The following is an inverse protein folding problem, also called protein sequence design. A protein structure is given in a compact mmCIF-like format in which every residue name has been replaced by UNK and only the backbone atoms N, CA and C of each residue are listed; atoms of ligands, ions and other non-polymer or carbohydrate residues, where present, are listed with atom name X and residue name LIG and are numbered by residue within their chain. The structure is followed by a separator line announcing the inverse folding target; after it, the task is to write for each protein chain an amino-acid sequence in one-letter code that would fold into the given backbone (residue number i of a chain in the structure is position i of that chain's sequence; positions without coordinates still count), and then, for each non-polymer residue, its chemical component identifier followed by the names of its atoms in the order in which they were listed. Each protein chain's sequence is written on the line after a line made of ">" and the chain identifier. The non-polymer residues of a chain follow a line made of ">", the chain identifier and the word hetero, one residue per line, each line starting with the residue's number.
data_IF_049431429564
#
_entry.id   IF_049431429564
#
_cell.length_a   1.000
_cell.length_b   1.000
_cell.length_c   1.000
_cell.angle_alpha   90.00
_cell.angle_beta   90.00
_cell.angle_gamma   90.00
#
_symmetry.space_group_name_H-M   'P 1'
#
loop_
_entity.id
_entity.type
_entity.pdbx_description
1 polymer ?
#
# COMPACT_ATOMS: atom_id res chain seq x y z
N UNK A 1 -14.48 8.22 5.34
CA UNK A 1 -13.84 9.83 6.25
C UNK A 1 -12.81 9.40 6.63
N UNK A 2 -11.58 9.83 5.91
CA UNK A 2 -9.95 9.72 6.61
C UNK A 2 -10.07 10.24 7.65
N UNK A 3 -9.46 9.75 9.00
CA UNK A 3 -9.11 10.09 10.31
C UNK A 3 -8.10 9.89 11.26
N UNK A 4 -7.15 11.42 11.12
CA UNK A 4 -5.92 11.32 11.88
C UNK A 4 -5.63 12.45 12.87
N UNK A 5 -5.38 11.87 13.91
CA UNK A 5 -5.55 12.88 14.63
C UNK A 5 -4.39 13.37 15.21
N UNK A 6 -3.51 14.50 14.69
CA UNK A 6 -2.37 14.56 14.59
C UNK A 6 -1.71 15.00 15.94
N UNK A 7 -2.71 15.54 17.22
CA UNK A 7 -2.85 16.33 18.19
C UNK A 7 -1.67 15.12 19.59
N UNK A 8 -2.48 13.67 18.98
CA UNK A 8 -2.26 12.85 19.84
C UNK A 8 -0.24 12.17 19.86
N UNK A 9 -0.04 12.55 18.52
CA UNK A 9 1.35 12.24 18.48
C UNK A 9 2.31 12.99 19.30
N UNK A 10 1.68 14.20 20.05
CA UNK A 10 2.71 15.17 20.01
C UNK A 10 2.67 15.06 21.73
N UNK A 11 1.88 13.79 22.42
CA UNK A 11 1.74 13.51 24.01
C UNK A 11 2.50 11.77 24.15
N UNK A 12 2.91 11.28 23.02
CA UNK A 12 3.45 10.30 22.99
C UNK A 12 4.22 9.68 24.15
N UNK A 13 4.74 9.30 25.02
CA UNK A 13 5.65 9.12 25.93
C UNK A 13 5.96 7.56 26.08
N UNK A 14 5.16 6.22 25.45
CA UNK A 14 5.37 4.91 25.42
C UNK A 14 4.89 4.16 24.38
N UNK A 15 5.69 2.92 24.15
CA UNK A 15 5.12 2.33 22.94
C UNK A 15 3.57 2.09 22.94
N UNK A 16 3.24 1.32 24.37
CA UNK A 16 1.48 1.26 24.14
C UNK A 16 0.83 2.72 23.70
N UNK A 17 1.59 4.16 23.81
CA UNK A 17 0.72 5.22 23.49
C UNK A 17 0.89 4.98 21.92
N UNK A 18 2.04 4.76 21.28
CA UNK A 18 2.55 4.73 20.11
C UNK A 18 1.14 4.08 19.40
N UNK A 19 1.22 2.70 19.72
CA UNK A 19 1.03 1.63 19.07
C UNK A 19 -0.72 2.30 18.59
N UNK A 20 -1.25 2.17 20.22
CA UNK A 20 -2.95 2.59 20.13
C UNK A 20 -2.97 4.35 19.29
N UNK A 21 -2.07 4.99 19.43
CA UNK A 21 -2.08 6.49 18.24
C UNK A 21 -2.09 6.10 16.88
N UNK A 22 -0.55 5.02 16.51
CA UNK A 22 -1.01 4.07 15.18
C UNK A 22 -2.32 3.52 14.69
N UNK A 23 -3.24 2.68 15.43
CA UNK A 23 -4.43 2.38 15.29
C UNK A 23 -5.58 3.31 15.60
N UNK A 24 -5.53 3.58 16.01
CA UNK A 24 -6.38 4.88 15.75
C UNK A 24 -6.66 5.90 14.65
N UNK A 25 -5.24 5.73 13.75
CA UNK A 25 -5.45 6.21 12.21
C UNK A 25 -6.59 5.37 11.70
N UNK A 26 -7.69 5.77 10.98
CA UNK A 26 -8.71 5.55 9.79
C UNK A 26 -8.53 5.91 8.55
N UNK A 27 -7.81 5.05 8.08
CA UNK A 27 -7.36 5.12 6.73
C UNK A 27 -8.17 3.62 5.60
N UNK A 28 -9.48 3.42 5.25
CA UNK A 28 -9.60 2.07 4.62
C UNK A 28 -9.19 2.22 3.10
N UNK A 29 -8.76 3.23 3.05
CA UNK A 29 -8.06 2.98 1.09
C UNK A 29 -6.63 2.91 1.16
N UNK A 30 -5.89 3.89 2.32
CA UNK A 30 -4.48 3.68 2.03
C UNK A 30 -3.94 4.51 1.67
N UNK A 31 -4.91 5.95 1.75
CA UNK A 31 -4.28 7.47 1.25
C UNK A 31 -3.44 7.62 1.99
N UNK A 32 -2.89 7.50 3.39
CA UNK A 32 -1.86 8.27 4.15
C UNK A 32 -0.72 6.66 4.69
N UNK A 33 -0.90 5.75 3.32
CA UNK A 33 -0.11 4.74 3.76
C UNK A 33 1.71 5.34 3.55
N UNK A 34 1.98 6.18 2.82
CA UNK A 34 3.27 6.63 2.54
C UNK A 34 3.69 7.56 4.26
N UNK A 35 2.76 7.93 4.93
CA UNK A 35 2.93 8.43 6.20
C UNK A 35 2.87 7.68 7.36
N UNK A 36 2.07 6.89 7.34
CA UNK A 36 1.78 5.65 8.00
C UNK A 36 2.43 4.30 8.33
N UNK A 37 3.35 4.26 6.99
CA UNK A 37 3.87 3.41 7.20
C UNK A 37 5.26 3.87 7.78
N UNK A 38 5.79 5.00 8.23
CA UNK A 38 7.01 5.36 8.64
C UNK A 38 6.71 5.47 10.50
N UNK A 39 5.53 5.64 10.53
CA UNK A 39 4.90 5.52 12.02
C UNK A 39 5.22 3.18 12.67
N UNK A 40 4.48 3.03 11.52
CA UNK A 40 4.58 1.46 12.04
C UNK A 40 5.92 1.04 11.67
N UNK A 41 7.25 1.47 11.28
CA UNK A 41 8.52 0.94 11.42
C UNK A 41 9.44 1.44 12.26
N UNK A 42 8.81 2.68 13.31
CA UNK A 42 9.50 3.07 14.24
C UNK A 42 9.58 2.41 15.32
N UNK A 43 7.85 1.97 15.32
CA UNK A 43 6.86 0.77 16.19
C UNK A 43 7.76 0.02 15.96
N UNK A 44 7.43 -0.84 15.30
CA UNK A 44 8.83 -1.99 14.90
C UNK A 44 10.19 -1.59 15.67
N UNK A 45 11.40 -0.51 15.38
CA UNK A 45 12.42 -0.26 15.88
C UNK A 45 12.24 -0.58 17.48
N UNK A 46 10.89 0.03 18.18
CA UNK A 46 10.99 -0.46 19.69
C UNK A 46 10.89 -1.70 20.10
N UNK A 47 10.23 -2.77 19.16
CA UNK A 47 10.30 -4.36 19.80
C UNK A 47 11.18 -4.82 18.95
N UNK A 48 12.10 -4.14 18.58
CA UNK A 48 13.74 -4.98 18.03
C UNK A 48 14.87 -4.38 19.51
N UNK A 49 14.54 -3.20 19.71
CA UNK A 49 14.90 -2.66 21.21
C UNK A 49 14.68 -3.29 21.61
N UNK A 50 13.68 -4.02 22.11
CA UNK A 50 13.05 -4.73 23.53
C UNK A 50 12.57 -3.39 24.61
N UNK A 51 11.93 -2.44 24.10
CA UNK A 51 11.65 -1.08 25.15
C UNK A 51 9.92 -2.16 25.65
N UNK A 52 9.70 -1.81 26.56
CA UNK A 52 8.41 -2.76 26.96
C UNK A 52 7.33 -1.78 26.64
N UNK A 53 5.91 -1.91 27.04
CA UNK A 53 4.62 -1.55 26.63
C UNK A 53 4.51 -0.03 26.83
N UNK A 54 4.93 -0.14 28.32
CA UNK A 54 4.62 1.24 29.58
C UNK A 54 6.20 1.65 29.46
N UNK A 55 7.01 1.32 29.44
CA UNK A 55 8.42 2.02 29.30
C UNK A 55 8.46 3.21 28.41
N UNK A 56 9.18 4.72 28.56
CA UNK A 56 9.32 5.47 28.23
C UNK A 56 10.35 5.35 26.72
N UNK A 57 9.77 5.73 25.92
CA UNK A 57 10.68 5.72 24.59
C UNK A 57 11.66 6.59 24.52
N UNK A 58 12.57 5.89 23.39
CA UNK A 58 13.76 6.50 23.59
C UNK A 58 13.61 8.27 22.92
N UNK A 59 14.70 9.31 23.04
CA UNK A 59 14.25 10.56 23.03
C UNK A 59 14.68 10.70 21.22
N UNK A 60 15.41 10.19 20.81
CA UNK A 60 15.26 9.56 18.89
C UNK A 60 13.92 9.76 18.58
N UNK A 61 13.19 8.79 18.79
CA UNK A 61 11.79 8.10 18.70
C UNK A 61 11.01 9.60 18.67
N UNK A 62 10.74 10.31 19.71
CA UNK A 62 10.10 11.22 20.69
C UNK A 62 10.46 12.57 19.32
N UNK A 63 11.41 12.74 19.00
CA UNK A 63 11.74 13.57 18.55
C UNK A 63 11.27 13.29 17.00
N UNK A 64 11.41 12.38 16.26
CA UNK A 64 10.80 12.52 15.21
C UNK A 64 9.28 11.95 14.83
N UNK A 65 8.70 11.64 15.64
CA UNK A 65 7.25 11.52 16.06
C UNK A 65 6.58 13.04 16.11
N UNK A 66 7.26 13.94 16.85
CA UNK A 66 7.11 15.63 17.10
C UNK A 66 7.41 16.23 15.61
N UNK A 67 8.47 15.79 14.57
CA UNK A 67 8.48 15.82 13.46
C UNK A 67 7.31 15.49 12.31
N UNK A 68 7.18 14.56 12.18
CA UNK A 68 6.11 13.64 11.80
C UNK A 68 5.25 14.49 12.08
N UNK A 69 4.36 15.03 13.52
CA UNK A 69 3.56 15.89 14.14
C UNK A 69 3.50 17.10 12.75
N UNK A 70 4.49 17.76 12.98
CA UNK A 70 4.60 19.40 12.45
C UNK A 70 4.59 18.98 11.11
N UNK A 71 5.27 18.22 10.57
CA UNK A 71 4.76 17.26 8.88
C UNK A 71 3.35 17.28 8.32
N UNK A 72 2.33 16.68 9.51
CA UNK A 72 1.52 15.64 9.35
C UNK A 72 0.43 17.13 8.97
N UNK A 73 0.88 18.17 9.51
CA UNK A 73 0.08 19.44 9.51
C UNK A 73 -0.50 19.87 7.58
N UNK A 74 0.49 19.57 7.04
CA UNK A 74 0.13 19.72 5.77
C UNK A 74 -0.61 18.56 5.17
N UNK A 75 -0.56 17.55 5.64
CA UNK A 75 -1.81 16.06 5.58
C UNK A 75 -3.18 17.25 5.88
N UNK A 76 -3.76 18.31 5.90
CA UNK A 76 -4.62 18.54 6.34
C UNK A 76 -5.75 19.17 5.29
N UNK A 77 -4.39 19.79 4.43
CA UNK A 77 -4.95 20.71 3.15
C UNK A 77 -5.07 19.48 2.12
N UNK A 78 -4.45 18.47 2.19
CA UNK A 78 -4.93 17.55 0.65
C UNK A 78 -6.09 17.40 0.80
N UNK A 79 -7.10 17.42 -0.65
CA UNK A 79 -8.14 17.13 -0.77
C UNK A 79 -8.18 15.97 -1.90
N UNK A 80 -9.06 15.14 -1.69
CA UNK A 80 -8.99 14.21 -2.26
C UNK A 80 -10.07 13.41 -3.14
N UNK A 81 -10.04 13.36 -4.16
CA UNK A 81 -11.57 13.60 -5.26
C UNK A 81 -12.10 12.61 -4.80
N UNK A 82 -13.12 12.00 -3.44
CA UNK A 82 -13.66 10.85 -3.38
C UNK A 82 -14.58 10.10 -3.97
N UNK A 83 -14.78 10.31 -5.63
CA UNK A 83 -16.11 10.13 -6.71
C UNK A 83 -15.65 9.78 -7.78
N UNK A 84 -15.80 8.75 -8.40
CA UNK A 84 -15.41 8.05 -9.88
C UNK A 84 -16.59 9.03 -10.68
N UNK A 85 -17.60 9.54 -10.18
CA UNK A 85 -18.62 10.31 -10.82
C UNK A 85 -18.72 11.82 -11.47
N UNK A 86 -18.68 11.78 -12.47
CA UNK A 86 -18.31 13.21 -13.45
C UNK A 86 -17.21 12.43 -14.04
N UNK A 87 -16.49 11.70 -14.01
CA UNK A 87 -15.17 11.18 -14.70
C UNK A 87 -15.43 10.06 -15.26
N UNK A 88 -16.56 9.41 -14.94
CA UNK A 88 -16.75 8.01 -15.83
C UNK A 88 -18.07 8.34 -16.74
N UNK A 89 -17.88 8.35 -17.82
CA UNK A 89 -19.05 8.54 -18.27
C UNK A 89 -19.44 6.97 -18.86
N UNK A 90 -20.59 6.73 -19.69
CA UNK A 90 -21.12 5.93 -20.65
C UNK A 90 -20.39 4.80 -21.37
N UNK A 91 -19.15 5.85 -22.22
CA UNK A 91 -18.36 5.29 -23.43
C UNK A 91 -16.95 5.45 -22.72
N UNK A 92 -16.70 5.51 -21.39
CA UNK A 92 -15.26 5.86 -20.97
C UNK A 92 -14.92 4.48 -21.01
N UNK A 93 -13.25 4.41 -21.59
CA UNK A 93 -13.29 2.75 -21.34
C UNK A 93 -11.71 3.31 -19.88
N UNK A 94 -12.10 2.15 -19.32
CA UNK A 94 -11.30 2.37 -17.87
C UNK A 94 -10.31 1.11 -17.78
N UNK A 95 -9.47 1.34 -17.69
CA UNK A 95 -8.07 0.70 -17.10
C UNK A 95 -7.60 0.55 -15.72
N UNK A 96 -7.54 -0.55 -14.90
CA UNK A 96 -6.53 -0.53 -13.79
C UNK A 96 -5.53 -0.38 -13.77
N UNK A 97 -5.08 -0.03 -13.10
CA UNK A 97 -3.34 -0.02 -13.67
C UNK A 97 -2.51 -0.32 -11.81
N UNK A 98 -2.32 -1.02 -11.23
CA UNK A 98 -1.18 -1.83 -9.87
C UNK A 98 0.00 -1.64 -9.87
N UNK A 99 0.57 -1.14 -9.22
CA UNK A 99 1.82 -0.46 -8.59
C UNK A 99 2.35 -1.52 -7.19
N UNK A 100 3.83 -2.34 -7.47
CA UNK A 100 3.95 -2.81 -6.47
C UNK A 100 5.50 -2.51 -6.33
N UNK A 101 5.92 -2.23 -4.81
CA UNK A 101 7.66 -2.30 -5.05
C UNK A 101 7.73 -2.71 -3.21
N UNK A 102 9.05 -3.11 -3.03
CA UNK A 102 9.57 -3.60 -1.83
C UNK A 102 10.96 -3.30 -1.51
N UNK A 103 10.71 -2.61 -0.51
CA UNK A 103 12.07 -2.33 0.22
C UNK A 103 12.61 -3.00 1.13
N UNK A 104 13.52 -2.57 2.04
CA UNK A 104 14.42 -2.94 3.14
C UNK A 104 13.16 -3.04 4.17
N UNK A 105 12.51 -2.06 4.09
CA UNK A 105 11.62 -1.84 5.48
C UNK A 105 10.45 -2.39 5.76
N UNK A 106 10.06 -1.86 4.61
CA UNK A 106 8.73 -2.51 3.87
C UNK A 106 8.44 -2.53 2.58
N UNK A 107 7.42 -3.22 2.64
CA UNK A 107 6.39 -3.56 0.95
C UNK A 107 5.15 -2.89 1.09
N UNK A 108 5.15 -2.62 -0.58
CA UNK A 108 3.54 -2.15 -1.08
C UNK A 108 2.86 -2.36 -2.25
N UNK A 109 1.88 -2.13 -2.23
CA UNK A 109 0.97 -2.03 -3.11
C UNK A 109 0.02 -0.75 -3.67
N UNK A 110 -0.11 -0.78 -4.51
CA UNK A 110 -1.25 0.77 -5.37
C UNK A 110 -1.96 0.20 -6.43
N UNK A 111 -2.88 1.06 -6.36
CA UNK A 111 -4.11 0.84 -7.49
C UNK A 111 -4.39 2.20 -8.23
N UNK A 112 -4.47 2.57 -9.16
CA UNK A 112 -5.03 3.35 -9.68
C UNK A 112 -6.23 2.98 -10.95
N UNK A 113 -6.73 4.19 -11.43
CA UNK A 113 -8.53 4.00 -12.20
C UNK A 113 -7.40 4.73 -13.71
N UNK A 114 -7.00 4.28 -14.63
CA UNK A 114 -7.03 4.82 -15.86
C UNK A 114 -7.96 5.04 -16.89
N UNK A 115 -9.13 6.45 -17.03
CA UNK A 115 -10.13 6.55 -17.40
C UNK A 115 -9.93 7.34 -18.90
N UNK A 116 -9.91 6.71 -20.11
CA UNK A 116 -10.22 7.47 -21.07
C UNK A 116 -11.81 7.68 -21.54
N UNK A 117 -11.75 9.02 -21.59
CA UNK A 117 -12.60 9.78 -22.73
C UNK A 117 -12.92 9.16 -24.34
N UNK A 118 -14.00 8.82 -24.43
CA UNK A 118 -14.80 8.26 -26.31
C UNK A 118 -15.25 9.23 -26.76
N UNK A 119 -15.41 9.59 -28.01
CA UNK A 119 -16.04 10.35 -28.71
C UNK A 119 -16.07 12.14 -28.35
N UNK A 120 -16.96 12.96 -27.99
CA UNK A 120 -16.99 13.91 -27.67
C UNK A 120 -15.70 14.65 -27.12
N UNK A 121 -14.80 13.90 -26.06
CA UNK A 121 -13.87 14.06 -25.12
C UNK A 121 -13.18 13.43 -25.36
N UNK A 122 -12.85 12.86 -26.75
CA UNK A 122 -11.56 11.46 -27.13
C UNK A 122 -10.35 12.27 -26.94
N UNK A 123 -9.21 11.25 -26.09
CA UNK A 123 -7.93 11.83 -25.73
C UNK A 123 -7.95 12.87 -23.97
N UNK A 124 -9.34 13.10 -23.63
CA UNK A 124 -8.69 12.95 -22.56
C UNK A 124 -8.66 12.07 -21.13
N UNK A 125 -7.51 11.77 -20.31
CA UNK A 125 -7.08 10.62 -19.89
C UNK A 125 -7.28 11.57 -18.29
N UNK A 126 -8.18 10.70 -17.35
CA UNK A 126 -7.85 10.86 -16.03
C UNK A 126 -7.12 9.42 -14.77
N UNK A 127 -6.71 10.24 -14.16
CA UNK A 127 -6.14 9.07 -13.47
C UNK A 127 -6.16 9.22 -11.62
N UNK A 128 -7.12 8.20 -11.37
CA UNK A 128 -8.08 8.35 -10.15
C UNK A 128 -6.94 7.12 -8.79
N UNK A 129 -6.35 7.51 -7.72
CA UNK A 129 -6.25 6.60 -6.70
C UNK A 129 -7.30 5.83 -6.45
N UNK A 130 -7.34 5.01 -6.07
CA UNK A 130 -8.37 4.08 -5.88
C UNK A 130 -8.00 3.37 -4.24
N UNK A 131 -6.94 2.53 -4.22
CA UNK A 131 -6.12 2.41 -2.94
C UNK A 131 -5.17 2.04 -2.96
N UNK A 132 -4.38 1.99 -1.25
CA UNK A 132 -2.98 1.35 -1.53
C UNK A 132 -2.80 0.34 0.07
N UNK A 133 -1.87 -0.54 -0.18
CA UNK A 133 -1.71 -0.74 1.14
C UNK A 133 -0.30 -1.11 1.43
N UNK A 134 -0.05 -1.21 2.68
CA UNK A 134 1.30 -0.57 3.13
C UNK A 134 1.85 -2.29 4.09
N UNK A 135 2.50 -3.00 4.21
CA UNK A 135 3.34 -3.69 5.06
C UNK A 135 4.65 -3.91 5.62
N UNK A 136 5.07 -3.11 6.95
CA UNK A 136 6.20 -3.74 7.57
C UNK A 136 6.99 -4.81 7.43
N UNK A 137 8.27 -5.59 6.80
CA UNK A 137 9.00 -6.61 6.54
C UNK A 137 9.04 -6.63 7.91
N UNK A 138 9.11 -8.56 8.36
CA UNK A 138 9.39 -8.96 9.38
C UNK A 138 10.84 -8.83 10.45
N UNK A 139 10.97 -8.82 11.42
CA UNK A 139 11.82 -8.31 12.09
C UNK A 139 13.00 -9.08 11.19
N UNK A 140 13.08 -10.54 11.40
CA UNK A 140 13.74 -11.39 10.87
C UNK A 140 14.79 -10.92 9.58
N UNK A 141 15.81 -11.37 8.88
CA UNK A 141 16.05 -10.75 7.61
C UNK A 141 15.25 -11.24 6.44
N UNK A 142 14.82 -10.90 5.40
CA UNK A 142 13.64 -11.10 4.42
C UNK A 142 14.88 -11.04 3.24
N UNK A 143 15.24 -11.61 2.16
CA UNK A 143 15.94 -11.60 1.09
C UNK A 143 15.23 -10.32 -0.12
N UNK A 144 15.82 -9.30 -0.47
CA UNK A 144 15.33 -8.39 -1.64
C UNK A 144 14.05 -9.21 -2.58
N UNK A 145 14.53 -10.51 -3.42
CA UNK A 145 13.68 -10.90 -4.21
C UNK A 145 12.16 -11.68 -3.49
N UNK A 146 11.90 -11.94 -2.25
CA UNK A 146 10.76 -12.73 -1.67
C UNK A 146 10.19 -11.24 -0.79
N UNK A 147 10.96 -9.99 -0.43
CA UNK A 147 10.29 -8.75 -0.28
C UNK A 147 8.89 -8.53 -1.51
N UNK A 148 10.04 -8.45 -2.62
CA UNK A 148 9.34 -7.88 -3.92
C UNK A 148 8.21 -8.98 -4.01
N UNK A 149 8.69 -10.20 -4.39
CA UNK A 149 7.60 -11.05 -4.66
C UNK A 149 6.02 -11.17 -3.48
N UNK A 150 6.38 -10.75 -2.04
CA UNK A 150 5.27 -10.13 -1.44
C UNK A 150 4.37 -8.91 -1.63
N UNK A 151 5.34 -8.21 -2.37
CA UNK A 151 4.71 -6.95 -3.00
C UNK A 151 3.76 -7.10 -3.95
N UNK A 152 4.36 -8.46 -5.14
CA UNK A 152 3.42 -8.30 -5.99
C UNK A 152 1.85 -9.29 -5.64
N UNK A 153 2.17 -10.18 -4.42
CA UNK A 153 1.05 -10.93 -3.73
C UNK A 153 0.10 -9.96 -3.28
N UNK A 154 0.63 -8.90 -2.61
CA UNK A 154 -0.45 -7.76 -2.00
C UNK A 154 -0.86 -7.27 -3.07
N UNK A 155 -0.53 -6.55 -3.93
CA UNK A 155 -0.78 -6.44 -5.39
C UNK A 155 -1.78 -6.68 -6.04
N UNK A 156 -1.89 -8.06 -6.19
CA UNK A 156 -2.93 -9.43 -6.68
C UNK A 156 -3.93 -9.18 -5.90
N UNK A 157 -3.93 -9.27 -4.62
CA UNK A 157 -5.10 -9.36 -3.20
C UNK A 157 -5.79 -8.29 -3.45
N UNK A 158 -4.97 -6.74 -3.74
CA UNK A 158 -5.56 -5.47 -3.65
C UNK A 158 -6.28 -5.28 -4.65
N UNK A 159 -6.13 -5.67 -6.06
CA UNK A 159 -6.89 -5.59 -7.43
C UNK A 159 -8.21 -6.47 -7.37
N UNK A 160 -7.55 -8.20 -7.28
CA UNK A 160 -8.99 -8.33 -7.17
C UNK A 160 -9.69 -8.01 -5.76
N UNK A 161 -9.78 -7.66 -4.48
CA UNK A 161 -10.58 -6.76 -4.03
C UNK A 161 -11.25 -6.12 -4.63
N UNK A 162 -10.68 -5.01 -5.60
CA UNK A 162 -11.19 -3.68 -5.72
C UNK A 162 -12.26 -4.50 -7.00
N UNK A 163 -11.48 -5.43 -7.73
CA UNK A 163 -12.61 -5.57 -8.88
C UNK A 163 -13.67 -6.24 -8.59
N UNK A 164 -13.64 -6.97 -7.51
CA UNK A 164 -15.01 -7.36 -6.42
C UNK A 164 -15.69 -6.35 -6.27
N UNK A 165 -15.37 -5.38 -5.62
CA UNK A 165 -16.21 -4.26 -4.96
C UNK A 165 -17.23 -3.55 -5.70
N UNK A 166 -16.03 -3.06 -6.66
CA UNK A 166 -16.48 -2.06 -7.53
C UNK A 166 -16.84 -2.20 -8.41
N UNK A 167 -18.71 -1.22 -8.52
CA UNK A 167 -19.16 -1.86 -9.23
C UNK A 167 -19.35 -0.93 -10.61
N UNK A 168 -18.30 -0.93 -11.31
CA UNK A 168 -17.86 -0.75 -12.75
C UNK A 168 -16.94 -1.75 -13.59
N UNK A 169 -17.32 -1.39 -14.52
CA UNK A 169 -17.11 -2.12 -15.48
C UNK A 169 -15.56 -2.30 -15.84
N UNK A 170 -14.43 -2.60 -15.51
CA UNK A 170 -13.11 -2.32 -15.96
C UNK A 170 -12.89 -2.98 -17.06
N UNK A 171 -12.48 -2.45 -18.37
CA UNK A 171 -11.84 -3.15 -19.98
C UNK A 171 -10.43 -3.66 -19.57
N UNK A 172 -9.50 -3.71 -18.59
CA UNK A 172 -8.08 -4.06 -18.88
C UNK A 172 -7.51 -4.09 -17.45
N UNK A 173 -7.08 -5.28 -16.67
CA UNK A 173 -6.13 -5.31 -15.87
C UNK A 173 -4.37 -4.85 -16.23
N UNK A 174 -4.01 -3.89 -15.73
CA UNK A 174 -2.22 -4.18 -15.55
C UNK A 174 -1.78 -4.08 -14.34
N UNK A 175 -0.58 -5.16 -13.83
CA UNK A 175 -0.24 -5.21 -12.64
C UNK A 175 1.36 -4.59 -13.24
N UNK A 176 1.93 -3.87 -12.03
CA UNK A 176 3.40 -3.64 -12.64
C UNK A 176 4.87 -3.99 -11.37
N UNK A 177 5.85 -4.40 -12.01
CA UNK A 177 6.59 -5.08 -10.75
C UNK A 177 7.82 -4.36 -11.49
N UNK A 178 9.10 -3.45 -10.85
CA UNK A 178 10.43 -3.38 -11.37
C UNK A 178 11.40 -4.57 -11.05
N UNK A 179 10.45 -5.69 -10.74
CA UNK A 179 11.56 -6.35 -9.71
C UNK A 179 11.39 -7.47 -11.11
N UNK A 180 12.35 -7.61 -12.33
CA UNK A 180 13.01 -8.56 -12.84
C UNK A 180 12.40 -9.89 -12.44
N UNK A 181 12.92 -10.32 -11.61
CA UNK A 181 13.03 -11.62 -10.76
C UNK A 181 12.01 -12.34 -10.52
N UNK A 182 10.80 -11.33 -9.74
CA UNK A 182 9.62 -11.24 -9.35
C UNK A 182 8.66 -11.82 -10.73
N UNK A 183 8.88 -10.73 -12.18
CA UNK A 183 8.59 -11.04 -13.16
C UNK A 183 9.16 -12.70 -13.93
N UNK A 184 10.08 -13.21 -13.75
CA UNK A 184 10.48 -14.01 -14.57
C UNK A 184 10.03 -15.47 -13.52
N UNK A 185 9.47 -14.70 -12.03
CA UNK A 185 9.04 -16.11 -11.21
C UNK A 185 7.86 -16.48 -11.25
N UNK A 186 6.73 -15.71 -12.22
CA UNK A 186 5.40 -15.13 -12.06
C UNK A 186 5.28 -16.32 -13.14
N UNK A 187 6.17 -15.70 -14.49
CA UNK A 187 6.14 -16.47 -15.95
C UNK A 187 6.33 -17.51 -16.01
N UNK A 188 7.65 -17.70 -15.62
CA UNK A 188 8.59 -19.47 -15.27
C UNK A 188 8.96 -19.74 -13.95
N UNK A 189 7.30 -20.17 -13.43
CA UNK A 189 7.88 -20.57 -11.72
C UNK A 189 9.15 -21.85 -11.36
N UNK A 190 9.84 -21.62 -10.83
CA UNK A 190 11.01 -22.34 -10.49
C UNK A 190 10.53 -24.03 -10.20
N UNK A 191 10.50 -24.90 -11.29
CA UNK A 191 10.90 -26.46 -11.28
C UNK A 191 10.89 -27.19 -9.88
N UNK A 192 12.00 -26.68 -9.14
CA UNK A 192 12.26 -27.48 -7.92
C UNK A 192 12.61 -26.49 -6.98
N UNK A 193 12.72 -26.65 -5.55
CA UNK A 193 13.48 -25.92 -4.50
C UNK A 193 12.89 -24.63 -4.16
N UNK A 194 11.91 -24.12 -4.51
CA UNK A 194 11.14 -22.77 -3.92
C UNK A 194 9.42 -22.54 -3.38
N UNK A 195 9.38 -23.24 -2.40
CA UNK A 195 8.35 -23.63 -2.36
C UNK A 195 7.62 -22.10 -2.13
N UNK A 196 8.04 -21.12 -1.13
CA UNK A 196 7.77 -19.89 -0.90
C UNK A 196 7.44 -19.07 -1.96
N UNK A 197 8.28 -19.48 -3.29
CA UNK A 197 7.67 -18.56 -4.43
C UNK A 197 6.50 -19.37 -4.95
N UNK A 198 6.53 -20.40 -5.36
CA UNK A 198 5.80 -21.30 -5.91
C UNK A 198 3.91 -21.13 -4.93
N UNK A 199 3.99 -21.02 -4.11
CA UNK A 199 3.08 -21.33 -3.11
C UNK A 199 2.19 -19.73 -3.77
N UNK A 200 3.56 -18.39 -3.52
CA UNK A 200 2.92 -17.25 -3.53
C UNK A 200 2.65 -16.57 -5.14
N UNK A 201 3.05 -17.40 -6.56
CA UNK A 201 2.55 -17.62 -7.76
C UNK A 201 1.18 -18.49 -8.04
N UNK A 202 1.18 -19.55 -7.58
CA UNK A 202 -0.21 -20.19 -7.35
C UNK A 202 -1.07 -19.23 -6.98
N UNK A 203 -1.50 -18.45 -5.73
CA UNK A 203 -2.21 -17.71 -5.28
C UNK A 203 -2.50 -16.51 -6.21
N UNK A 204 -1.17 -15.91 -7.17
CA UNK A 204 -1.28 -14.49 -7.63
C UNK A 204 -2.06 -15.07 -8.85
N UNK A 205 -2.19 -16.15 -9.79
CA UNK A 205 -2.85 -16.41 -10.41
C UNK A 205 -3.98 -17.05 -10.65
N UNK A 206 -4.16 -17.39 -9.31
CA UNK A 206 -5.88 -17.57 -8.87
C UNK A 206 -6.20 -16.86 -8.72
N UNK A 207 -5.52 -15.14 -8.03
CA UNK A 207 -6.51 -14.13 -7.99
C UNK A 207 -6.32 -13.08 -9.32
N UNK A 208 -5.73 -13.19 -10.10
CA UNK A 208 -6.02 -12.43 -11.16
C UNK A 208 -5.23 -12.95 -12.42
N UNK A 209 -6.24 -13.97 -13.16
CA UNK A 209 -5.97 -15.37 -14.06
C UNK A 209 -5.58 -14.23 -15.14
N UNK A 210 -5.73 -13.23 -15.98
CA UNK A 210 -5.41 -12.51 -16.83
C UNK A 210 -3.59 -11.62 -16.78
N UNK A 211 -3.16 -12.00 -15.35
CA UNK A 211 -1.82 -11.63 -15.14
C UNK A 211 -0.97 -12.17 -16.15
N UNK A 212 -0.35 -11.11 -17.36
CA UNK A 212 0.48 -11.52 -18.45
C UNK A 212 1.62 -11.15 -17.58
#
# INVERSE_FOLDING_TARGET
>A
MLKLNISTFKSITTKRKLFSAIASIFDPLGILSPSTIRLKVKLQGLWRDNVSCDDPIPKTILNSLEEFASQSEVLKSIEIPRFLKGHVKVDSRIDMHGYCDGSGKAYSAVVYLRIIARYKDAGKVVVVFVASKTRVNPIEPVTFPRIEMCSALLLARLSASILKTLPIQINGVYLWSDSQIVLSWIHLPPKKGNQFVLNRVTQIKSLVPQVQ
#
